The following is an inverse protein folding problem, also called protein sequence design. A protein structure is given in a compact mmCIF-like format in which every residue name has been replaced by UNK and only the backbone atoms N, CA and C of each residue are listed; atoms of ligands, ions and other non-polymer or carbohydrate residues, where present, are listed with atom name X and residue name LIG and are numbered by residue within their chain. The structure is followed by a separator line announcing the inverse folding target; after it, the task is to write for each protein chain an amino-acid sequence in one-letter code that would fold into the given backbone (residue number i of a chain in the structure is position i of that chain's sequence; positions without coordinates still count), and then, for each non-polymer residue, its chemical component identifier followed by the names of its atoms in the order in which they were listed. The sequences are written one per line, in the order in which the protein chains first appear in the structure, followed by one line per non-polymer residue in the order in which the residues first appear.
data_IF_557916880232
#
_entry.id   IF_557916880232
#
_cell.length_a   1.000
_cell.length_b   1.000
_cell.length_c   1.000
_cell.angle_alpha   90.00
_cell.angle_beta   90.00
_cell.angle_gamma   90.00
#
_symmetry.space_group_name_H-M   'P 1'
#
loop_
_entity.id
_entity.type
_entity.pdbx_description
1 polymer ?
#
# COMPACT_ATOMS: atom_id res chain seq x y z
N UNK A 1 -22.80 8.56 1.69
CA UNK A 1 -23.41 7.40 2.53
C UNK A 1 -22.59 6.55 1.56
N UNK A 2 -21.27 5.66 2.07
CA UNK A 2 -20.37 5.18 1.96
C UNK A 2 -20.33 3.54 1.54
N UNK A 3 -22.14 3.36 1.75
CA UNK A 3 -22.16 2.04 2.05
C UNK A 3 -22.73 1.38 0.54
N UNK A 4 -22.25 2.11 -0.38
CA UNK A 4 -22.82 1.49 -1.74
C UNK A 4 -21.39 1.49 -2.58
N UNK A 5 -21.04 0.24 -2.50
CA UNK A 5 -19.97 -0.27 -3.64
C UNK A 5 -19.93 0.00 -4.98
N UNK A 6 -18.63 0.61 -5.75
CA UNK A 6 -18.32 1.25 -6.91
C UNK A 6 -19.77 2.06 -7.79
N UNK A 7 -18.86 3.37 -7.83
CA UNK A 7 -20.18 4.34 -8.22
C UNK A 7 -20.22 4.44 -9.78
N UNK A 8 -19.23 3.81 -10.25
CA UNK A 8 -18.70 4.08 -11.91
C UNK A 8 -18.15 3.45 -12.48
N UNK A 9 -18.10 2.54 -13.53
CA UNK A 9 -17.51 2.16 -14.52
C UNK A 9 -16.14 2.50 -15.59
N UNK A 10 -15.04 1.99 -15.18
CA UNK A 10 -14.09 2.38 -15.88
C UNK A 10 -13.59 1.16 -16.81
N UNK A 11 -12.72 1.78 -17.90
CA UNK A 11 -12.12 0.72 -18.81
C UNK A 11 -10.57 0.84 -18.40
N UNK A 12 -10.19 0.15 -17.12
CA UNK A 12 -9.23 -0.03 -16.91
C UNK A 12 -8.82 -1.23 -16.15
N UNK A 13 -6.93 -1.82 -17.14
CA UNK A 13 -6.29 -2.67 -16.18
C UNK A 13 -5.43 -1.70 -15.34
N UNK A 14 -4.75 -2.91 -14.36
CA UNK A 14 -3.70 -2.67 -12.94
C UNK A 14 -3.30 -3.93 -13.47
N UNK A 15 -1.30 -3.17 -13.85
CA UNK A 15 -0.63 -3.78 -14.64
C UNK A 15 0.77 -3.60 -13.76
N UNK A 16 0.50 -2.24 -13.65
CA UNK A 16 1.96 -1.87 -13.07
C UNK A 16 2.56 -2.20 -11.43
N UNK A 17 3.14 -2.72 -11.27
CA UNK A 17 3.95 -2.71 -9.65
C UNK A 17 4.81 -1.52 -9.63
N UNK A 18 3.82 -0.89 -8.19
CA UNK A 18 4.31 0.44 -7.48
C UNK A 18 5.39 0.47 -6.41
N UNK A 19 5.19 -0.77 -5.91
CA UNK A 19 5.50 -0.92 -4.46
C UNK A 19 6.20 -2.37 -4.46
N UNK A 20 7.82 -2.38 -4.40
CA UNK A 20 8.80 -3.85 -4.34
C UNK A 20 7.71 -4.77 -3.05
N UNK A 21 7.75 -4.13 -1.67
CA UNK A 21 6.72 -4.65 -0.98
C UNK A 21 5.63 -5.61 -1.41
N UNK A 22 4.68 -5.18 -2.18
CA UNK A 22 3.42 -5.50 -2.10
C UNK A 22 3.75 -6.19 -4.11
N UNK A 23 4.06 -6.85 -4.80
CA UNK A 23 4.34 -7.41 -5.49
C UNK A 23 3.13 -7.65 -6.62
N UNK A 24 1.85 -8.09 -5.60
CA UNK A 24 0.70 -8.18 -6.44
C UNK A 24 -0.50 -6.90 -6.63
N UNK A 25 0.14 -6.29 -5.36
CA UNK A 25 -0.58 -4.24 -5.35
C UNK A 25 -0.71 -3.69 -6.87
N UNK A 26 -1.24 -4.17 -8.08
CA UNK A 26 -0.89 -3.47 -9.37
C UNK A 26 -1.61 -2.02 -9.24
N UNK A 27 -1.62 -1.25 -9.87
CA UNK A 27 -2.11 0.11 -10.85
C UNK A 27 -2.26 0.03 -11.45
N UNK A 28 -3.35 1.29 -12.64
CA UNK A 28 -3.33 1.70 -13.27
C UNK A 28 -3.68 3.18 -13.55
N UNK A 29 -3.30 3.73 -14.90
CA UNK A 29 -3.59 5.21 -14.79
C UNK A 29 -4.87 5.35 -15.78
N UNK A 30 -6.12 6.23 -15.27
CA UNK A 30 -6.77 6.40 -16.10
C UNK A 30 -6.03 7.30 -17.29
N UNK A 31 -6.68 7.95 -18.21
CA UNK A 31 -6.42 8.89 -19.48
C UNK A 31 -6.50 9.92 -19.00
N UNK A 32 -7.00 10.26 -17.67
CA UNK A 32 -6.68 11.98 -17.12
C UNK A 32 -5.84 11.53 -16.02
N UNK A 33 -4.95 10.65 -15.63
CA UNK A 33 -3.79 10.96 -14.83
C UNK A 33 -3.97 10.68 -13.66
N UNK A 34 -5.40 10.12 -13.18
CA UNK A 34 -5.61 9.50 -11.84
C UNK A 34 -5.53 8.27 -11.84
N UNK A 35 -4.46 7.91 -10.42
CA UNK A 35 -4.16 6.48 -10.41
C UNK A 35 -4.96 5.74 -9.31
N UNK A 36 -5.49 4.13 -9.97
CA UNK A 36 -5.73 3.42 -8.93
C UNK A 36 -5.52 2.05 -8.84
N UNK A 37 -5.57 1.22 -8.37
CA UNK A 37 -4.89 0.22 -7.68
C UNK A 37 -6.31 -0.96 -7.57
N UNK A 38 -5.77 -2.34 -8.25
CA UNK A 38 -6.95 -2.93 -8.65
C UNK A 38 -7.07 -4.09 -6.78
N UNK A 39 -8.32 -3.62 -5.81
CA UNK A 39 -8.11 -4.26 -4.45
C UNK A 39 -8.71 -5.42 -4.80
N UNK A 40 -9.65 -5.92 -6.07
CA UNK A 40 -9.89 -7.44 -6.26
C UNK A 40 -8.63 -8.18 -6.42
N UNK A 41 -8.05 -8.13 -7.38
CA UNK A 41 -6.92 -8.74 -8.10
C UNK A 41 -6.25 -9.11 -6.52
N UNK A 42 -6.00 -7.66 -5.93
CA UNK A 42 -5.01 -8.27 -4.67
C UNK A 42 -5.39 -9.17 -3.42
N UNK A 43 -6.64 -8.73 -3.19
CA UNK A 43 -7.54 -9.57 -2.38
C UNK A 43 -7.27 -11.31 -2.68
N UNK A 44 -7.61 -11.22 -3.80
CA UNK A 44 -7.50 -12.99 -4.55
C UNK A 44 -6.56 -13.59 -4.16
N UNK A 45 -5.08 -13.01 -4.35
CA UNK A 45 -3.95 -13.51 -3.98
C UNK A 45 -3.29 -14.01 -2.86
N UNK A 46 -4.30 -13.24 -1.60
CA UNK A 46 -4.12 -13.86 -0.26
C UNK A 46 -4.61 -15.01 -0.05
N UNK A 47 -4.13 -15.47 0.86
CA UNK A 47 -3.99 -16.44 1.65
C UNK A 47 -5.44 -17.01 2.14
N UNK A 48 -5.53 -16.35 2.64
CA UNK A 48 -7.17 -15.93 3.31
C UNK A 48 -7.90 -14.74 2.58
N UNK A 49 -8.27 -14.87 1.50
CA UNK A 49 -9.49 -13.59 0.56
C UNK A 49 -10.15 -12.94 1.04
N UNK A 50 -10.28 -11.77 1.40
CA UNK A 50 -11.09 -11.10 2.57
C UNK A 50 -12.11 -10.23 1.58
N UNK A 51 -13.37 -10.23 2.36
CA UNK A 51 -14.19 -8.70 0.73
C UNK A 51 -13.79 -7.51 1.12
N UNK A 52 -14.00 -6.57 0.03
CA UNK A 52 -13.77 -5.17 0.32
C UNK A 52 -14.62 -4.41 0.80
N UNK A 53 -16.10 -4.68 0.75
CA UNK A 53 -16.91 -3.80 2.15
C UNK A 53 -16.67 -3.65 3.33
N UNK A 54 -15.50 -4.56 4.42
CA UNK A 54 -15.34 -3.94 5.30
C UNK A 54 -14.11 -2.75 5.53
N UNK A 55 -13.86 -2.72 4.52
CA UNK A 55 -12.67 -1.67 4.21
C UNK A 55 -13.36 -0.45 4.31
N UNK A 56 -14.41 -0.23 3.38
CA UNK A 56 -15.25 1.17 3.24
C UNK A 56 -15.61 1.12 4.38
N UNK A 57 -16.62 0.57 5.38
CA UNK A 57 -16.92 0.31 6.33
C UNK A 57 -16.02 0.94 7.82
N UNK A 58 -14.93 0.29 8.11
CA UNK A 58 -14.15 0.68 8.97
C UNK A 58 -13.37 1.64 8.70
N UNK A 59 -12.76 2.17 7.40
CA UNK A 59 -12.61 3.40 7.32
C UNK A 59 -12.47 4.57 6.82
N UNK A 60 -14.34 4.96 7.01
CA UNK A 60 -15.42 5.18 6.40
C UNK A 60 -15.06 7.35 7.00
N UNK A 61 -14.04 6.72 8.14
CA UNK A 61 -14.28 8.59 8.82
C UNK A 61 -13.14 8.92 7.92
N UNK A 62 -11.73 8.24 8.04
CA UNK A 62 -10.22 8.32 7.39
C UNK A 62 -10.57 8.87 6.08
N UNK A 63 -11.01 7.95 5.02
CA UNK A 63 -11.76 7.94 3.61
C UNK A 63 -12.29 9.14 3.34
N UNK A 64 -13.53 9.30 4.23
CA UNK A 64 -13.76 11.19 4.00
C UNK A 64 -13.48 11.93 4.27
N UNK A 65 -12.53 11.77 4.97
CA UNK A 65 -11.22 12.77 5.88
C UNK A 65 -10.47 13.08 4.37
N UNK A 66 -10.30 12.44 3.94
CA UNK A 66 -8.96 12.40 2.83
C UNK A 66 -10.02 13.01 1.22
N UNK A 67 -10.95 12.17 1.33
CA UNK A 67 -11.65 12.84 0.25
C UNK A 67 -12.13 14.50 0.27
N UNK A 68 -12.54 15.03 1.60
CA UNK A 68 -12.79 16.40 1.83
C UNK A 68 -11.29 17.01 1.55
N UNK A 69 -10.36 16.38 2.34
CA UNK A 69 -9.10 17.22 1.72
C UNK A 69 -8.10 17.11 0.64
N UNK A 70 -8.36 15.99 -0.66
CA UNK A 70 -7.92 15.99 -1.56
C UNK A 70 -9.04 16.18 -2.69
N UNK A 71 -10.49 16.63 -2.18
CA UNK A 71 -10.87 17.10 -3.01
C UNK A 71 -11.52 16.01 -4.47
N UNK A 72 -11.61 14.69 -3.50
CA UNK A 72 -12.01 13.74 -4.48
C UNK A 72 -13.46 12.98 -4.18
N UNK A 73 -14.26 13.14 -5.66
CA UNK A 73 -15.65 12.46 -5.47
C UNK A 73 -15.58 11.46 -5.20
N UNK A 74 -16.73 11.21 -4.86
CA UNK A 74 -17.79 10.39 -4.16
C UNK A 74 -17.49 8.90 -5.02
N UNK A 75 -17.67 9.69 -6.71
CA UNK A 75 -17.62 8.73 -7.75
C UNK A 75 -16.60 7.96 -8.18
N UNK A 76 -15.50 9.27 -7.31
CA UNK A 76 -13.93 8.43 -8.03
C UNK A 76 -13.46 7.59 -7.05
N UNK A 77 -13.85 7.38 -5.77
CA UNK A 77 -13.48 6.45 -4.64
C UNK A 77 -12.45 5.15 -5.03
N UNK A 78 -13.96 4.39 -5.91
CA UNK A 78 -13.47 3.39 -6.35
C UNK A 78 -14.68 3.20 -7.58
N UNK A 79 -14.37 2.26 -8.79
CA UNK A 79 -14.97 1.83 -10.06
C UNK A 79 -14.73 0.41 -10.17
N UNK A 80 -15.58 0.34 -10.89
CA UNK A 80 -15.44 -1.33 -11.37
C UNK A 80 -14.80 -1.23 -12.89
N UNK A 81 -14.59 -2.48 -13.10
CA UNK A 81 -13.87 -2.25 -14.33
C UNK A 81 -14.71 -3.36 -15.19
N UNK A 82 -14.31 -3.30 -16.72
CA UNK A 82 -14.96 -4.25 -17.65
C UNK A 82 -15.03 -5.60 -16.76
N UNK A 83 -13.75 -6.13 -15.82
CA UNK A 83 -13.72 -7.57 -15.19
C UNK A 83 -14.29 -7.88 -14.28
N UNK A 84 -15.46 -6.82 -13.61
CA UNK A 84 -15.90 -6.28 -11.99
C UNK A 84 -15.26 -6.24 -11.42
N UNK A 85 -13.65 -5.91 -11.58
CA UNK A 85 -12.65 -5.78 -10.03
C UNK A 85 -13.16 -4.32 -9.92
N UNK A 86 -13.20 -4.48 -8.50
CA UNK A 86 -12.73 -3.09 -7.35
C UNK A 86 -11.57 -2.15 -7.72
N UNK A 87 -11.64 -1.11 -8.18
CA UNK A 87 -10.16 -0.57 -8.58
C UNK A 87 -10.77 0.80 -7.18
N UNK A 88 -9.48 0.97 -6.40
CA UNK A 88 -9.63 1.90 -5.53
C UNK A 88 -8.62 2.82 -5.72
N UNK A 89 -8.71 4.79 -6.01
CA UNK A 89 -8.12 5.03 -5.93
C UNK A 89 -6.39 5.48 -5.06
N UNK A 90 -5.53 5.69 -5.91
CA UNK A 90 -4.60 5.61 -5.20
C UNK A 90 -4.23 6.20 -4.33
N UNK A 91 -4.84 7.40 -3.99
CA UNK A 91 -4.93 8.32 -2.35
C UNK A 91 -5.02 7.24 -1.05
N UNK A 92 -5.78 5.94 -0.99
CA UNK A 92 -6.43 5.16 -0.35
C UNK A 92 -5.42 4.06 0.30
N UNK A 93 -4.31 3.81 -0.59
CA UNK A 93 -3.64 3.01 -0.45
C UNK A 93 -2.92 2.50 0.82
N UNK A 94 -2.09 3.31 1.55
CA UNK A 94 -1.91 2.76 2.76
C UNK A 94 -2.98 2.85 3.84
N UNK A 95 -4.37 3.38 3.93
CA UNK A 95 -5.42 3.36 4.68
C UNK A 95 -5.57 1.23 3.85
N UNK A 96 -5.76 1.25 2.94
CA UNK A 96 -6.36 -0.31 2.22
C UNK A 96 -5.26 -1.40 2.88
N UNK A 97 -3.60 -0.97 2.62
CA UNK A 97 -2.55 -1.85 2.93
C UNK A 97 -2.80 -2.02 4.85
N UNK A 98 -2.95 -0.80 5.29
CA UNK A 98 -3.27 -0.99 6.66
C UNK A 98 -4.58 -2.06 6.98
N UNK A 99 -5.54 -2.06 6.53
CA UNK A 99 -6.30 -2.75 6.42
C UNK A 99 -6.39 -4.43 6.20
N UNK A 100 -5.39 -4.78 5.20
CA UNK A 100 -5.22 -6.35 4.55
C UNK A 100 -4.25 -6.49 5.53
N UNK A 101 -3.04 -6.03 6.47
CA UNK A 101 -1.39 -6.13 6.79
C UNK A 101 -1.82 -4.97 8.10
N UNK A 102 -2.52 -5.30 9.04
CA UNK A 102 -2.72 -4.69 10.02
C UNK A 102 -1.24 -4.49 10.82
N UNK A 103 -0.27 -5.08 10.86
CA UNK A 103 0.79 -4.17 11.16
C UNK A 103 1.98 -3.63 10.73
N UNK A 104 1.22 -3.33 9.22
CA UNK A 104 1.95 -2.09 8.16
C UNK A 104 1.27 -0.93 9.05
N UNK A 105 0.32 -0.26 9.90
CA UNK A 105 0.00 0.27 10.28
C UNK A 105 1.19 0.93 11.49
N UNK A 106 1.51 0.27 12.32
CA UNK A 106 2.43 0.67 12.91
C UNK A 106 3.97 0.89 12.13
N UNK A 107 4.23 -0.20 11.30
CA UNK A 107 5.35 0.09 10.41
C UNK A 107 5.27 1.44 9.86
N UNK A 108 4.36 1.75 9.33
CA UNK A 108 3.57 3.49 8.94
C UNK A 108 4.05 4.73 10.10
N UNK A 109 3.70 4.35 11.15
CA UNK A 109 4.05 5.32 12.01
C UNK A 109 5.19 5.36 12.51
N UNK A 110 6.06 4.04 12.52
CA UNK A 110 7.39 4.17 12.80
C UNK A 110 8.11 4.68 11.51
N UNK A 111 7.95 4.75 10.44
CA UNK A 111 8.91 5.08 9.27
C UNK A 111 8.19 6.79 9.12
N UNK A 112 7.08 7.10 9.60
CA UNK A 112 6.68 8.68 9.96
C UNK A 112 7.60 9.63 11.09
N UNK A 113 7.51 8.26 12.60
CA UNK A 113 8.41 8.92 13.39
C UNK A 113 10.12 9.45 13.02
N UNK A 114 10.42 8.28 12.21
CA UNK A 114 11.90 8.41 11.92
C UNK A 114 12.17 9.56 10.83
N UNK A 115 11.11 9.90 10.51
CA UNK A 115 11.20 10.83 8.79
C UNK A 115 11.22 12.12 9.53
N UNK A 116 10.36 12.45 10.85
CA UNK A 116 10.21 13.34 11.51
C UNK A 116 11.79 13.44 12.95
N UNK A 117 11.92 12.59 12.74
CA UNK A 117 12.83 12.85 14.15
C UNK A 117 14.03 12.79 13.41
N UNK A 118 14.55 12.41 12.08
CA UNK A 118 15.92 12.50 11.53
C UNK A 118 15.58 13.05 10.24
N UNK A 119 14.80 13.20 9.87
CA UNK A 119 14.93 14.13 8.59
C UNK A 119 15.23 12.87 7.27
N UNK A 120 14.81 12.18 7.14
CA UNK A 120 15.29 10.76 6.30
C UNK A 120 14.58 9.46 6.85
N UNK A 121 13.54 8.93 6.12
CA UNK A 121 13.27 7.73 6.25
C UNK A 121 13.18 6.79 4.97
N UNK A 122 13.57 5.88 5.02
CA UNK A 122 13.64 4.51 3.62
C UNK A 122 13.08 2.84 4.55
N UNK A 123 12.63 2.49 3.34
CA UNK A 123 11.90 1.06 3.73
C UNK A 123 13.23 -0.18 4.09
N UNK A 124 12.54 -1.06 4.74
CA UNK A 124 13.42 -2.32 4.51
C UNK A 124 14.17 -2.95 3.49
N UNK A 125 13.35 -2.96 2.49
CA UNK A 125 12.97 -3.15 1.26
C UNK A 125 14.71 -2.77 0.64
N UNK A 126 14.36 -1.66 1.09
CA UNK A 126 15.43 -0.69 0.30
C UNK A 126 16.70 -0.73 0.53
N UNK A 127 17.07 -0.87 2.24
CA UNK A 127 18.28 -0.84 2.91
C UNK A 127 18.46 -2.27 2.74
N UNK A 128 17.82 -3.17 2.76
CA UNK A 128 18.59 -4.91 2.03
C UNK A 128 18.90 -4.84 0.71
N UNK A 129 18.16 -3.73 0.01
CA UNK A 129 18.83 -4.26 -1.62
C UNK A 129 20.11 -3.12 -1.05
N UNK A 130 20.02 -2.54 -1.06
CA UNK A 130 20.85 -1.15 -0.87
C UNK A 130 22.45 -1.84 -0.51
N UNK A 131 22.36 -2.13 0.92
CA UNK A 131 23.17 -3.27 1.45
C UNK A 131 24.10 -4.14 0.64
N UNK A 132 23.23 -5.03 -0.08
CA UNK A 132 23.44 -5.86 -1.01
C UNK A 132 24.82 -5.32 -2.07
N UNK A 133 24.00 -4.45 -2.71
CA UNK A 133 24.59 -3.83 -3.83
C UNK A 133 25.89 -3.25 -3.55
N UNK A 134 26.16 -2.38 -2.25
CA UNK A 134 26.71 -1.99 -2.05
C UNK A 134 28.22 -2.55 -0.89
N UNK A 135 27.66 -3.52 0.05
CA UNK A 135 28.15 -4.24 0.71
C UNK A 135 28.83 -5.69 0.39
N UNK A 136 29.81 -5.96 0.33
CA UNK A 136 30.42 -7.82 0.10
C UNK A 136 30.18 -8.69 1.12
N UNK A 137 29.53 -9.59 0.92
CA UNK A 137 28.93 -10.75 1.48
C UNK A 137 30.25 -11.06 2.70
N UNK A 138 31.54 -10.40 3.27
CA UNK A 138 32.10 -10.95 4.40
C UNK A 138 31.99 -9.81 5.36
N UNK A 139 31.31 -8.31 4.69
CA UNK A 139 31.13 -7.75 5.68
C UNK A 139 30.08 -7.60 6.41
N UNK A 140 29.16 -8.14 5.45
CA UNK A 140 27.68 -8.83 6.19
C UNK A 140 28.04 -9.73 6.96
N UNK A 141 28.57 -10.50 6.92
CA UNK A 141 28.77 -11.67 7.82
C UNK A 141 29.43 -10.90 9.07
N UNK A 142 30.72 -10.14 8.87
CA UNK A 142 31.00 -9.88 10.34
C UNK A 142 30.15 -9.03 11.11
N UNK A 143 29.56 -8.25 10.32
CA UNK A 143 28.23 -7.53 11.25
C UNK A 143 27.47 -8.24 11.84
N UNK A 144 26.80 -9.32 11.51
CA UNK A 144 26.26 -10.50 12.06
C UNK A 144 26.51 -11.09 13.33
N UNK A 145 28.31 -11.04 13.13
CA UNK A 145 28.65 -12.15 14.23
C UNK A 145 29.35 -10.80 15.17
N UNK A 146 29.07 -9.68 15.25
CA UNK A 146 29.48 -8.29 16.00
C UNK A 146 27.77 -8.45 16.98
N UNK A 147 26.88 -8.53 16.48
CA UNK A 147 25.85 -8.49 17.12
C UNK A 147 25.45 -10.04 18.16
N UNK A 148 25.85 -10.93 17.63
CA UNK A 148 25.48 -12.43 18.66
C UNK A 148 26.94 -12.20 19.66
N UNK A 149 27.23 -11.25 19.59
CA UNK A 149 29.00 -11.31 21.06
C UNK A 149 28.12 -10.42 21.78
N UNK A 150 27.68 -9.05 21.35
CA UNK A 150 27.41 -7.92 21.89
C UNK A 150 25.84 -8.37 22.70
N UNK A 151 25.23 -9.32 22.61
CA UNK A 151 23.82 -10.48 23.25
C UNK A 151 24.25 -11.19 24.61
N UNK A 152 25.89 -11.43 24.63
CA UNK A 152 26.43 -12.28 25.65
C UNK A 152 27.31 -11.56 26.99
#
# INVERSE_FOLDING_TARGET
MLGQTGKGEIKLQCKEQSFPEFPNLLFGQSESGHSYFDATYYLSQMTEPKPIQPFFNQYRYQIKSLCDTYEIGDDQICLINEEGHFLIDGTFLFLFIAFVEPDFLAYMCDRVFELFAHGVAVSDTYLVSAARSRLSSKVLTEISSYEEKSKQ
#
